data_IF_212377543241
#
_entry.id   IF_212377543241
#
_cell.length_a   1.000
_cell.length_b   1.000
_cell.length_c   1.000
_cell.angle_alpha   90.00
_cell.angle_beta   90.00
_cell.angle_gamma   90.00
#
_symmetry.space_group_name_H-M   'P 1'
#
loop_
_entity.id
_entity.type
_entity.pdbx_description
1 polymer ?
#
# COMPACT_ATOMS: atom_id res chain seq x y z
N UNK A 1 26.86 23.51 11.41
CA UNK A 1 27.20 24.26 12.91
C UNK A 1 27.81 26.02 12.13
N UNK A 2 26.75 26.63 12.43
CA UNK A 2 26.53 27.79 12.98
C UNK A 2 27.97 28.38 13.52
N UNK A 3 28.67 28.22 14.29
CA UNK A 3 29.06 28.71 15.24
C UNK A 3 30.49 28.78 14.64
N UNK A 4 30.87 28.48 13.09
CA UNK A 4 32.29 28.62 12.60
C UNK A 4 32.46 30.13 11.45
N UNK A 5 33.35 30.96 11.83
CA UNK A 5 34.02 32.00 11.20
C UNK A 5 33.40 31.59 9.33
N UNK A 6 33.07 32.58 8.74
CA UNK A 6 32.81 32.59 6.91
C UNK A 6 33.78 31.83 6.48
N UNK A 7 34.81 32.48 6.92
CA UNK A 7 36.16 31.71 6.02
C UNK A 7 35.77 30.24 6.20
N UNK A 8 36.44 29.89 7.25
CA UNK A 8 35.94 28.33 7.54
C UNK A 8 35.03 27.09 6.75
N UNK A 9 34.01 28.37 6.83
CA UNK A 9 32.70 27.76 6.19
C UNK A 9 33.04 27.65 4.56
N UNK A 10 33.74 28.81 3.91
CA UNK A 10 33.73 28.47 2.49
C UNK A 10 34.87 27.91 2.42
N UNK A 11 35.59 27.61 2.56
CA UNK A 11 36.86 26.52 2.46
C UNK A 11 36.29 25.44 2.58
N UNK A 12 35.58 24.82 3.72
CA UNK A 12 34.98 23.46 3.91
C UNK A 12 34.34 23.35 2.72
N UNK A 13 33.45 24.23 2.27
CA UNK A 13 32.69 24.10 1.05
C UNK A 13 32.78 23.70 -0.30
N UNK A 14 34.23 24.41 -0.41
CA UNK A 14 35.08 24.73 -1.56
C UNK A 14 36.13 23.01 -1.72
N UNK A 15 36.35 22.56 -0.76
CA UNK A 15 37.21 21.16 -0.50
C UNK A 15 36.47 19.79 -1.13
N UNK A 16 35.11 20.02 -0.41
CA UNK A 16 34.35 19.33 -0.44
C UNK A 16 33.41 18.98 -1.70
N UNK A 17 33.75 20.07 -2.50
CA UNK A 17 33.08 19.65 -4.21
C UNK A 17 31.83 19.98 -4.35
N UNK A 18 30.98 19.62 -3.24
CA UNK A 18 29.22 20.44 -3.50
C UNK A 18 29.12 20.59 -2.17
N UNK A 19 28.40 21.56 -1.92
CA UNK A 19 27.59 22.23 -0.86
C UNK A 19 27.43 21.42 0.44
N UNK A 20 28.64 20.71 1.44
CA UNK A 20 28.21 20.24 2.51
C UNK A 20 27.12 20.75 3.71
N UNK A 21 26.16 21.11 2.89
CA UNK A 21 24.59 21.61 3.70
C UNK A 21 23.58 21.34 3.91
N UNK A 22 24.00 20.06 3.54
CA UNK A 22 22.10 19.19 3.90
C UNK A 22 22.09 18.46 5.15
N UNK A 23 23.55 17.43 5.30
CA UNK A 23 23.49 16.06 6.26
C UNK A 23 23.89 17.41 7.78
N UNK A 24 24.93 18.31 8.12
CA UNK A 24 25.10 18.96 9.03
C UNK A 24 24.20 19.87 9.26
N UNK A 25 23.13 20.27 8.12
CA UNK A 25 21.72 21.42 8.74
C UNK A 25 20.79 20.71 9.64
N UNK A 26 20.87 18.99 9.21
CA UNK A 26 19.90 18.37 9.93
C UNK A 26 20.36 18.04 11.34
N UNK A 27 21.75 17.86 12.32
CA UNK A 27 21.93 17.91 13.43
C UNK A 27 21.27 19.18 14.01
N UNK A 28 21.71 20.25 13.63
CA UNK A 28 20.82 21.41 14.87
C UNK A 28 19.48 21.62 13.98
N UNK A 29 18.68 21.26 12.91
CA UNK A 29 17.44 21.15 12.52
C UNK A 29 16.54 20.23 13.49
N UNK A 30 17.30 18.79 13.62
CA UNK A 30 16.91 17.80 14.23
C UNK A 30 16.35 18.17 16.09
N UNK A 31 17.21 19.05 16.67
CA UNK A 31 16.86 19.73 17.80
C UNK A 31 15.41 20.48 17.39
N UNK A 32 15.29 21.39 16.52
CA UNK A 32 14.07 22.14 16.44
C UNK A 32 12.53 21.20 16.01
N UNK A 33 13.35 20.04 15.58
CA UNK A 33 12.36 19.38 14.30
C UNK A 33 11.30 18.71 15.57
N UNK A 34 11.54 17.72 16.76
CA UNK A 34 10.55 17.70 18.02
C UNK A 34 11.28 17.54 19.38
N UNK A 35 11.51 17.92 20.12
CA UNK A 35 11.98 17.31 21.55
C UNK A 35 11.54 15.79 21.69
N UNK A 36 12.91 15.30 22.16
CA UNK A 36 12.97 14.02 22.63
C UNK A 36 11.95 13.30 23.48
N UNK A 37 11.30 14.22 24.34
CA UNK A 37 10.09 13.49 25.33
C UNK A 37 8.75 14.42 24.29
N UNK A 38 8.10 13.33 24.37
CA UNK A 38 6.64 13.39 23.77
C UNK A 38 5.64 13.68 24.91
N UNK A 39 4.98 14.55 25.38
CA UNK A 39 3.94 14.41 26.34
C UNK A 39 2.91 13.15 25.60
N UNK A 40 2.07 12.85 26.44
CA UNK A 40 1.74 11.41 26.95
C UNK A 40 0.39 11.41 25.71
N UNK A 41 0.51 10.97 24.65
CA UNK A 41 -1.11 11.59 23.70
C UNK A 41 -1.67 11.07 24.10
N UNK A 42 -2.82 11.63 23.70
CA UNK A 42 -4.82 10.89 23.86
C UNK A 42 -5.12 10.51 22.75
N UNK A 43 -4.86 8.72 21.83
CA UNK A 43 -4.87 8.20 20.98
C UNK A 43 -6.65 8.67 20.40
N UNK A 44 -7.39 8.61 19.16
CA UNK A 44 -8.76 8.12 19.34
C UNK A 44 -8.92 6.77 19.04
N UNK A 45 -9.83 6.68 19.58
CA UNK A 45 -10.47 5.44 19.41
C UNK A 45 -11.00 4.79 18.32
N UNK A 46 -10.95 3.23 17.93
CA UNK A 46 -11.28 2.51 16.86
C UNK A 46 -12.36 2.53 16.86
N UNK A 47 -12.95 2.34 15.33
CA UNK A 47 -14.32 2.39 14.96
C UNK A 47 -15.41 1.00 15.75
N UNK A 48 -14.94 0.16 16.13
CA UNK A 48 -15.87 -0.67 17.26
C UNK A 48 -15.50 0.00 18.82
N UNK A 49 -15.92 0.95 18.65
CA UNK A 49 -15.69 1.53 20.55
C UNK A 49 -17.01 2.14 20.23
N UNK A 50 -18.28 0.92 19.77
CA UNK A 50 -19.37 1.57 20.21
C UNK A 50 -20.31 1.31 20.96
N UNK A 51 -21.26 2.15 21.70
CA UNK A 51 -21.84 0.98 23.09
C UNK A 51 -22.78 0.26 22.81
N UNK A 52 -23.72 0.74 21.55
CA UNK A 52 -24.74 -0.38 21.09
C UNK A 52 -24.65 -0.48 19.47
N UNK A 53 -25.08 -1.26 18.74
CA UNK A 53 -25.37 -2.15 17.54
C UNK A 53 -23.77 -2.58 17.20
N UNK A 54 -23.07 -3.31 18.09
CA UNK A 54 -21.95 -3.88 17.62
C UNK A 54 -21.46 -4.66 18.05
N UNK A 55 -22.02 -5.91 17.23
CA UNK A 55 -21.99 -7.12 17.16
C UNK A 55 -20.97 -7.80 16.95
N UNK A 56 -20.42 -8.67 16.98
CA UNK A 56 -18.63 -9.12 16.38
C UNK A 56 -19.41 -9.99 15.51
N UNK A 57 -20.38 -10.81 14.88
CA UNK A 57 -20.61 -11.51 14.02
C UNK A 57 -20.45 -10.88 12.81
N UNK A 58 -21.17 -9.86 12.70
CA UNK A 58 -21.22 -8.89 11.29
C UNK A 58 -19.89 -8.07 11.12
N UNK A 59 -19.09 -8.36 11.54
CA UNK A 59 -17.83 -7.58 11.61
C UNK A 59 -16.59 -8.23 11.25
N UNK A 60 -16.56 -10.02 11.28
CA UNK A 60 -15.70 -10.76 11.48
C UNK A 60 -15.78 -11.52 10.03
N UNK A 61 -14.50 -10.34 9.30
CA UNK A 61 -14.14 -11.16 8.10
C UNK A 61 -13.60 -12.31 7.98
N UNK A 62 -12.65 -12.42 8.98
CA UNK A 62 -12.32 -14.15 8.87
C UNK A 62 -13.49 -15.20 8.94
N UNK A 63 -14.87 -14.98 9.13
CA UNK A 63 -15.58 -16.04 8.96
C UNK A 63 -16.57 -15.23 7.68
N UNK A 64 -16.49 -14.55 7.00
CA UNK A 64 -17.09 -14.37 5.47
C UNK A 64 -16.19 -14.87 4.64
N UNK A 65 -15.16 -15.61 5.07
CA UNK A 65 -13.95 -16.49 3.92
C UNK A 65 -14.71 -17.40 3.27
N UNK A 66 -15.06 -17.78 1.93
CA UNK A 66 -16.14 -18.56 1.58
C UNK A 66 -14.93 -20.10 1.25
N UNK A 67 -14.86 -21.35 1.21
CA UNK A 67 -14.27 -21.98 0.73
C UNK A 67 -13.95 -21.79 -0.75
N UNK A 68 -12.89 -21.58 -1.33
CA UNK A 68 -12.75 -21.75 -2.90
C UNK A 68 -13.76 -22.45 -4.02
N UNK A 69 -14.31 -22.03 -4.45
CA UNK A 69 -15.02 -22.59 -5.57
C UNK A 69 -14.54 -23.37 -6.66
N UNK A 70 -14.43 -24.50 -6.72
CA UNK A 70 -14.16 -25.69 -7.71
C UNK A 70 -14.59 -25.20 -9.34
N UNK A 71 -13.73 -24.69 -10.16
CA UNK A 71 -14.41 -24.38 -11.43
C UNK A 71 -14.22 -25.91 -12.26
N UNK A 72 -13.33 -26.85 -11.80
CA UNK A 72 -13.14 -27.91 -12.35
C UNK A 72 -12.61 -29.04 -11.48
N UNK A 73 -13.36 -29.99 -11.24
CA UNK A 73 -12.95 -31.49 -10.32
C UNK A 73 -13.24 -32.70 -11.48
N UNK A 74 -11.87 -33.68 -11.41
CA UNK A 74 -12.43 -34.58 -11.84
C UNK A 74 -13.18 -35.79 -11.07
N UNK A 75 -13.20 -35.59 -9.47
CA UNK A 75 -13.98 -36.65 -9.12
C UNK A 75 -15.77 -35.94 -8.55
N UNK A 76 -15.80 -34.33 -8.90
CA UNK A 76 -17.31 -34.10 -8.88
C UNK A 76 -17.76 -33.27 -10.19
N UNK A 77 -18.76 -34.32 -10.60
CA UNK A 77 -19.47 -34.08 -12.11
C UNK A 77 -20.27 -32.65 -11.57
N UNK A 78 -19.33 -31.28 -12.14
CA UNK A 78 -19.41 -30.25 -12.35
C UNK A 78 -20.03 -30.17 -13.51
N UNK A 79 -21.52 -29.63 -13.35
CA UNK A 79 -21.80 -28.97 -14.80
C UNK A 79 -21.30 -27.76 -15.35
N UNK A 80 -19.98 -27.91 -15.56
CA UNK A 80 -19.70 -26.76 -16.46
C UNK A 80 -20.34 -27.00 -18.21
N UNK A 81 -20.81 -26.02 -18.16
CA UNK A 81 -21.47 -25.99 -19.10
C UNK A 81 -21.27 -27.06 -20.50
N UNK A 82 -21.60 -28.18 -20.57
CA UNK A 82 -21.52 -29.03 -21.59
C UNK A 82 -20.50 -29.80 -21.57
N UNK A 83 -20.16 -31.42 -21.33
CA UNK A 83 -20.27 -32.77 -21.84
C UNK A 83 -18.88 -32.68 -22.50
N UNK A 84 -17.88 -33.20 -22.03
CA UNK A 84 -16.46 -34.78 -22.85
C UNK A 84 -17.49 -35.58 -23.69
N UNK A 85 -17.70 -34.80 -24.88
CA UNK A 85 -18.14 -35.91 -25.90
C UNK A 85 -18.34 -35.13 -26.99
N UNK A 86 -18.24 -35.47 -28.09
CA UNK A 86 -18.10 -34.67 -29.37
C UNK A 86 -17.99 -33.19 -29.80
N UNK A 87 -16.89 -33.10 -30.77
CA UNK A 87 -16.74 -32.23 -31.87
C UNK A 87 -18.12 -31.56 -32.46
N UNK A 88 -18.55 -30.16 -31.79
CA UNK A 88 -19.11 -28.97 -32.39
C UNK A 88 -18.23 -27.58 -32.26
N UNK A 89 -17.89 -27.25 -33.31
CA UNK A 89 -17.32 -25.74 -33.08
C UNK A 89 -18.61 -24.75 -32.32
N UNK A 90 -17.90 -24.51 -31.25
CA UNK A 90 -18.40 -23.48 -30.32
C UNK A 90 -17.38 -22.32 -30.50
N UNK A 91 -17.47 -21.72 -31.31
CA UNK A 91 -16.57 -20.15 -31.13
C UNK A 91 -17.00 -19.76 -29.76
N UNK A 92 -16.18 -19.71 -28.78
CA UNK A 92 -15.68 -19.12 -27.73
C UNK A 92 -14.91 -17.92 -27.67
N UNK A 93 -16.06 -16.99 -27.32
CA UNK A 93 -15.11 -15.63 -27.70
C UNK A 93 -13.67 -16.13 -26.32
N UNK A 94 -12.77 -14.78 -26.53
CA UNK A 94 -11.50 -14.90 -25.73
C UNK A 94 -12.12 -14.20 -24.67
N UNK A 95 -11.95 -14.72 -23.32
CA UNK A 95 -12.31 -14.00 -22.76
C UNK A 95 -11.03 -13.35 -21.85
N UNK A 96 -10.79 -12.10 -21.53
CA UNK A 96 -9.74 -11.69 -20.98
C UNK A 96 -9.86 -11.11 -19.56
N UNK A 97 -8.85 -11.79 -18.79
CA UNK A 97 -9.61 -11.44 -17.33
C UNK A 97 -9.79 -10.09 -16.34
N UNK A 98 -8.72 -9.13 -17.42
CA UNK A 98 -9.03 -7.97 -16.67
C UNK A 98 -9.25 -6.91 -18.25
N UNK A 99 -10.13 -5.84 -18.29
CA UNK A 99 -10.04 -5.13 -19.44
C UNK A 99 -8.80 -4.20 -19.86
N UNK A 100 -8.41 -4.48 -21.05
CA UNK A 100 -7.67 -3.48 -21.74
C UNK A 100 -7.17 -2.21 -21.30
N UNK A 101 -5.74 -1.65 -20.49
CA UNK A 101 -5.97 -0.65 -19.98
C UNK A 101 -6.51 0.63 -21.14
N UNK A 102 -7.15 1.66 -20.36
CA UNK A 102 -7.19 2.64 -21.10
C UNK A 102 -5.98 3.61 -21.63
N UNK A 103 -5.63 4.02 -22.64
CA UNK A 103 -4.32 4.79 -22.94
C UNK A 103 -5.09 5.57 -22.82
N UNK A 104 -4.60 7.10 -22.12
CA UNK A 104 -5.10 7.87 -21.60
C UNK A 104 -4.33 9.01 -23.04
N UNK A 105 -5.57 9.46 -23.86
CA UNK A 105 -5.45 10.34 -25.02
C UNK A 105 -4.72 12.03 -24.81
N UNK A 106 -3.52 11.83 -24.67
CA UNK A 106 -3.02 13.28 -24.33
C UNK A 106 -3.78 14.42 -25.39
N UNK A 107 -4.67 15.20 -24.68
CA UNK A 107 -5.46 16.49 -25.58
C UNK A 107 -4.24 17.48 -25.47
#
# INVERSE_FOLDING_TARGET
>A
DNNATKMIQRLRNLLSGDGVCTLCKCHNLCYNLFCRTLPPPKLPVGPSHKFAFNYYNGRDGRRESAPAMVVMSCQKALTSLGVCLSVLHIERLTFFPIPPCKTARAQ
#
